data_IF_730734070052
#
_entry.id   IF_730734070052
#
_cell.length_a   1.000
_cell.length_b   1.000
_cell.length_c   1.000
_cell.angle_alpha   90.00
_cell.angle_beta   90.00
_cell.angle_gamma   90.00
#
_symmetry.space_group_name_H-M   'P 1'
#
loop_
_entity.id
_entity.type
_entity.pdbx_description
1 polymer ?
#
# COMPACT_ATOMS: atom_id res chain seq x y z
N UNK A 1 -23.06 11.97 -24.84
CA UNK A 1 -24.35 12.17 -25.42
C UNK A 1 -25.49 12.76 -24.90
N UNK A 2 -26.16 13.71 -25.25
CA UNK A 2 -27.24 14.71 -24.54
C UNK A 2 -27.76 14.86 -23.10
N UNK A 3 -27.21 16.19 -22.83
CA UNK A 3 -28.23 16.39 -21.94
C UNK A 3 -29.57 17.08 -23.11
N UNK A 4 -30.40 16.52 -22.13
CA UNK A 4 -31.78 16.68 -22.20
C UNK A 4 -32.93 18.16 -21.27
N UNK A 5 -32.30 19.01 -21.60
CA UNK A 5 -33.27 19.93 -21.26
C UNK A 5 -35.03 19.76 -21.32
N UNK A 6 -35.67 19.68 -20.36
CA UNK A 6 -36.80 19.84 -20.16
C UNK A 6 -37.40 20.37 -19.10
N UNK A 7 -38.31 21.44 -19.08
CA UNK A 7 -39.60 21.59 -18.26
C UNK A 7 -39.08 23.14 -17.55
N UNK A 8 -39.72 24.25 -18.84
CA UNK A 8 -40.61 25.36 -17.65
C UNK A 8 -41.66 25.15 -16.86
N UNK A 9 -41.82 25.21 -15.57
CA UNK A 9 -43.35 25.02 -15.23
C UNK A 9 -43.35 26.74 -14.49
N UNK A 10 -44.70 27.54 -14.34
CA UNK A 10 -45.15 28.22 -13.61
C UNK A 10 -45.88 27.88 -12.55
N UNK A 11 -45.56 28.66 -11.66
CA UNK A 11 -47.06 28.51 -10.48
C UNK A 11 -46.33 28.47 -9.00
N UNK A 12 -46.56 29.67 -8.42
CA UNK A 12 -46.19 29.50 -7.19
C UNK A 12 -47.02 30.21 -6.34
N UNK A 13 -48.01 29.13 -5.33
CA UNK A 13 -49.10 29.16 -4.19
C UNK A 13 -48.77 28.27 -2.70
N UNK A 14 -48.25 28.19 -2.04
CA UNK A 14 -48.06 28.39 -0.65
C UNK A 14 -49.04 27.31 -0.20
N UNK A 15 -48.68 27.05 1.25
CA UNK A 15 -47.76 26.58 1.95
C UNK A 15 -48.28 25.20 3.00
N UNK A 16 -47.39 24.32 2.77
CA UNK A 16 -47.36 23.05 3.84
C UNK A 16 -46.07 22.36 4.20
N UNK A 17 -45.47 22.32 5.61
CA UNK A 17 -45.25 21.49 6.40
C UNK A 17 -44.07 20.10 5.24
N UNK A 18 -43.13 20.59 5.45
CA UNK A 18 -42.16 19.58 5.91
C UNK A 18 -40.42 20.39 5.44
N UNK A 19 -39.91 20.89 6.00
CA UNK A 19 -38.85 20.90 6.46
C UNK A 19 -37.85 19.72 6.32
N UNK A 20 -37.64 19.28 5.21
CA UNK A 20 -36.66 17.79 4.71
C UNK A 20 -35.56 18.59 4.57
N UNK A 21 -34.60 17.83 5.62
CA UNK A 21 -33.02 17.94 5.68
C UNK A 21 -32.64 17.62 4.35
N UNK A 22 -32.65 18.21 3.02
CA UNK A 22 -32.06 18.25 1.79
C UNK A 22 -30.36 17.56 2.45
N UNK A 23 -30.43 16.58 2.78
CA UNK A 23 -28.72 15.94 1.89
C UNK A 23 -28.60 16.27 0.62
N UNK A 24 -28.00 17.15 0.59
CA UNK A 24 -27.22 17.56 -0.77
C UNK A 24 -26.22 15.95 -1.00
N UNK A 25 -26.92 15.01 -1.81
CA UNK A 25 -25.80 13.75 -2.48
C UNK A 25 -25.19 14.94 -2.89
N UNK A 26 -23.95 15.43 -2.70
CA UNK A 26 -22.60 15.44 -3.35
C UNK A 26 -22.25 14.25 -3.89
N UNK A 27 -22.31 14.62 -5.06
CA UNK A 27 -21.93 14.03 -6.49
C UNK A 27 -20.34 13.93 -5.65
N UNK A 28 -19.62 12.62 -5.34
CA UNK A 28 -18.39 12.53 -4.88
C UNK A 28 -17.92 12.14 -6.21
N UNK A 29 -17.39 13.20 -6.56
CA UNK A 29 -16.15 12.97 -8.05
C UNK A 29 -15.29 12.07 -7.22
N UNK A 30 -15.47 11.26 -7.38
CA UNK A 30 -14.80 9.71 -7.76
C UNK A 30 -13.43 10.27 -8.45
N UNK A 31 -12.36 10.71 -7.65
CA UNK A 31 -11.04 11.26 -8.46
C UNK A 31 -10.51 10.35 -9.30
N UNK A 32 -10.24 10.87 -10.25
CA UNK A 32 -10.05 9.98 -12.04
C UNK A 32 -8.62 10.34 -11.77
N UNK A 33 -7.91 8.95 -11.37
CA UNK A 33 -6.53 9.31 -11.16
C UNK A 33 -5.61 9.66 -9.57
N UNK A 34 -5.78 8.99 -8.48
CA UNK A 34 -4.64 9.49 -7.62
C UNK A 34 -3.59 8.17 -7.07
N UNK A 35 -3.39 9.02 -6.07
CA UNK A 35 -2.61 7.85 -5.39
C UNK A 35 -3.54 7.22 -4.34
N UNK A 36 -3.67 5.96 -4.15
CA UNK A 36 -4.21 5.78 -3.24
C UNK A 36 -3.17 5.68 -1.96
N UNK A 37 -3.91 5.94 -0.53
CA UNK A 37 -3.20 5.78 0.29
C UNK A 37 -2.69 4.31 0.83
N UNK A 38 -1.75 3.97 1.63
CA UNK A 38 -1.04 2.66 2.05
C UNK A 38 -1.49 2.37 3.22
N UNK A 39 -2.57 1.72 3.15
CA UNK A 39 -3.12 1.40 4.65
C UNK A 39 -2.67 -0.58 4.92
N UNK A 40 -2.87 -0.67 6.13
CA UNK A 40 -2.27 -1.95 6.86
C UNK A 40 -3.54 -3.03 6.27
N UNK A 41 -4.66 -2.49 5.78
CA UNK A 41 -5.60 -3.40 5.17
C UNK A 41 -4.78 -3.51 4.02
N UNK A 42 -4.70 -2.93 2.94
CA UNK A 42 -3.86 -2.95 1.69
C UNK A 42 -2.55 -3.62 1.37
N UNK A 43 -2.03 -3.59 2.52
CA UNK A 43 -0.21 -4.41 2.62
C UNK A 43 -1.09 -5.58 3.22
N UNK A 44 -2.11 -5.85 4.07
CA UNK A 44 -2.42 -7.57 4.27
C UNK A 44 -2.70 -8.55 3.70
N UNK A 45 -2.12 -9.47 3.57
CA UNK A 45 -2.15 -10.67 2.37
C UNK A 45 -1.87 -10.22 0.54
N UNK A 46 -1.10 -9.22 1.06
CA UNK A 46 -0.17 -8.63 -0.41
C UNK A 46 0.89 -8.99 -0.71
N UNK A 47 0.94 -9.17 -1.96
CA UNK A 47 2.67 -9.46 -2.24
C UNK A 47 2.83 -7.81 -3.13
N UNK A 48 4.04 -7.45 -2.89
CA UNK A 48 5.13 -6.47 -3.36
C UNK A 48 5.41 -6.78 -3.87
N UNK A 49 5.75 -6.64 -5.86
CA UNK A 49 7.12 -7.08 -6.64
C UNK A 49 7.30 -5.68 -7.13
N UNK A 50 8.79 -5.65 -7.11
CA UNK A 50 9.78 -4.33 -7.80
C UNK A 50 9.15 -4.49 -9.26
N UNK A 51 9.65 -3.38 -9.89
CA UNK A 51 8.70 -2.89 -11.12
C UNK A 51 10.12 -3.52 -12.13
N UNK A 52 11.53 -3.38 -11.74
CA UNK A 52 12.95 -3.84 -12.05
C UNK A 52 13.47 -4.76 -11.93
N UNK A 53 12.95 -5.40 -11.07
CA UNK A 53 13.59 -6.84 -10.24
C UNK A 53 12.27 -7.43 -9.59
N UNK A 54 12.70 -8.74 -10.24
CA UNK A 54 12.07 -10.06 -9.15
C UNK A 54 12.19 -9.85 -7.48
N UNK A 55 12.50 -8.98 -7.01
CA UNK A 55 12.44 -8.51 -5.23
C UNK A 55 11.12 -8.26 -5.07
N UNK A 56 10.57 -9.59 -4.35
CA UNK A 56 9.06 -9.67 -3.81
C UNK A 56 8.80 -9.34 -2.04
N UNK A 57 8.14 -8.64 -1.59
CA UNK A 57 8.11 -8.78 -0.18
C UNK A 57 6.36 -9.08 -0.18
N UNK A 58 6.62 -10.43 0.72
CA UNK A 58 5.12 -10.67 0.81
C UNK A 58 4.57 -10.80 2.12
N UNK A 59 3.27 -9.72 2.44
CA UNK A 59 2.79 -9.59 3.58
C UNK A 59 1.83 -10.27 4.23
N UNK A 60 1.94 -11.16 5.66
CA UNK A 60 0.89 -11.50 6.29
C UNK A 60 0.34 -10.55 6.94
N UNK A 61 -0.95 -11.03 7.90
CA UNK A 61 -1.07 -10.53 9.13
C UNK A 61 -0.23 -10.20 10.30
N UNK A 62 0.56 -11.30 10.01
CA UNK A 62 1.77 -10.86 11.23
C UNK A 62 3.12 -10.20 11.05
N UNK A 63 3.73 -11.17 9.73
CA UNK A 63 4.92 -11.12 9.40
C UNK A 63 4.70 -10.40 7.67
N UNK A 64 6.39 -10.29 7.15
CA UNK A 64 6.42 -9.55 6.04
C UNK A 64 8.00 -10.63 5.62
N UNK A 65 7.62 -11.31 4.93
CA UNK A 65 8.51 -12.30 3.98
C UNK A 65 9.08 -11.50 2.77
N UNK A 66 10.49 -11.30 2.92
CA UNK A 66 11.37 -10.81 1.83
C UNK A 66 12.62 -11.69 0.98
N UNK A 67 12.09 -11.65 -0.70
CA UNK A 67 13.20 -12.94 -1.54
C UNK A 67 12.83 -12.31 -2.59
N UNK A 68 14.16 -12.97 -3.07
CA UNK A 68 14.58 -12.75 -4.80
C UNK A 68 14.53 -13.86 -5.79
N UNK A 69 13.36 -13.98 -6.27
CA UNK A 69 13.43 -15.36 -6.79
C UNK A 69 14.51 -16.66 -6.81
N UNK A 70 14.41 -17.52 -6.03
CA UNK A 70 15.06 -18.20 -6.00
C UNK A 70 16.81 -17.86 -6.06
N UNK A 71 17.12 -16.67 -6.08
CA UNK A 71 18.31 -15.68 -6.21
C UNK A 71 18.36 -15.19 -4.77
N UNK A 72 20.04 -15.48 -3.97
CA UNK A 72 20.46 -14.77 -3.36
C UNK A 72 19.24 -13.20 -3.02
N UNK A 73 19.65 -12.37 -2.10
CA UNK A 73 19.23 -11.09 -1.75
C UNK A 73 20.11 -10.25 -2.27
N UNK A 74 19.60 -9.34 -3.07
CA UNK A 74 20.97 -8.62 -3.78
C UNK A 74 21.62 -7.68 -2.97
N UNK A 75 22.65 -7.10 -3.04
CA UNK A 75 23.76 -6.25 -2.20
C UNK A 75 22.92 -5.20 -1.61
N UNK A 76 22.02 -4.19 -2.03
CA UNK A 76 21.31 -3.49 -1.70
C UNK A 76 20.38 -3.54 -0.72
N UNK A 77 19.81 -4.63 -0.14
CA UNK A 77 18.92 -5.07 0.53
C UNK A 77 19.79 -5.62 1.66
N UNK A 78 21.29 -6.18 1.33
CA UNK A 78 22.14 -7.25 2.68
C UNK A 78 22.53 -5.69 3.53
N UNK A 79 23.35 -4.27 2.34
CA UNK A 79 23.48 -3.53 2.90
C UNK A 79 22.21 -2.51 4.01
N UNK A 80 21.15 -2.38 3.35
CA UNK A 80 19.70 -1.71 4.23
C UNK A 80 19.57 -2.65 5.28
N UNK A 81 19.54 -3.90 5.53
CA UNK A 81 19.63 -4.65 6.69
C UNK A 81 20.74 -4.69 7.12
N UNK A 82 22.35 -4.31 7.01
CA UNK A 82 23.07 -4.48 7.77
C UNK A 82 24.32 -6.32 7.57
N UNK A 83 23.37 -6.74 6.80
CA UNK A 83 23.83 -8.22 6.80
C UNK A 83 25.30 -7.99 6.45
N UNK A 84 25.86 -9.36 6.67
CA UNK A 84 27.05 -9.53 5.67
C UNK A 84 27.19 -9.64 4.35
N UNK A 85 27.93 -8.45 3.67
CA UNK A 85 28.12 -9.47 2.17
C UNK A 85 28.55 -10.20 1.80
N UNK A 86 29.45 -10.71 2.63
CA UNK A 86 30.16 -12.20 2.40
C UNK A 86 29.37 -13.31 2.32
N UNK A 87 28.64 -13.64 2.80
CA UNK A 87 27.28 -14.75 3.35
C UNK A 87 26.47 -14.54 2.05
N UNK A 88 25.88 -15.67 1.93
CA UNK A 88 24.40 -15.84 1.38
C UNK A 88 23.34 -15.70 1.77
N UNK A 89 22.11 -14.89 1.10
CA UNK A 89 20.76 -15.18 2.01
C UNK A 89 20.06 -15.23 1.48
N UNK A 90 19.38 -16.24 1.26
CA UNK A 90 17.60 -16.40 0.37
C UNK A 90 16.51 -15.57 1.20
N UNK A 91 16.24 -15.97 1.59
CA UNK A 91 15.39 -14.83 2.46
C UNK A 91 15.56 -14.22 4.16
N UNK A 92 14.72 -13.31 3.99
CA UNK A 92 14.24 -12.34 4.98
C UNK A 92 12.80 -12.85 5.50
N UNK A 93 12.60 -13.00 7.07
CA UNK A 93 11.44 -12.48 7.50
C UNK A 93 11.68 -11.44 8.60
N UNK A 94 10.17 -10.89 9.25
CA UNK A 94 9.93 -9.79 9.67
C UNK A 94 8.59 -9.80 10.33
N UNK A 95 8.73 -9.42 11.63
CA UNK A 95 7.21 -8.91 11.83
C UNK A 95 7.20 -7.48 11.26
N UNK A 96 5.83 -7.15 11.11
CA UNK A 96 5.85 -5.79 10.71
C UNK A 96 4.45 -4.97 10.94
N UNK A 97 4.52 -3.63 11.27
CA UNK A 97 3.75 -2.90 11.29
C UNK A 97 3.44 -1.71 10.71
N UNK A 98 2.44 -0.76 10.06
CA UNK A 98 2.56 0.19 9.10
C UNK A 98 2.05 1.62 10.17
N UNK A 99 2.93 2.68 10.60
CA UNK A 99 2.90 3.73 11.06
C UNK A 99 2.22 4.84 9.36
N UNK A 100 0.89 4.79 9.67
CA UNK A 100 0.35 5.41 8.20
C UNK A 100 0.58 7.04 7.89
N UNK A 101 0.29 7.39 9.57
CA UNK A 101 0.29 8.55 9.54
C UNK A 101 1.88 9.40 9.42
N UNK A 102 3.35 8.21 9.51
CA UNK A 102 4.23 8.98 9.16
C UNK A 102 4.58 8.44 7.73
N UNK A 103 4.25 7.37 7.00
CA UNK A 103 4.01 6.61 5.79
C UNK A 103 5.60 5.78 6.32
N UNK A 104 5.56 4.92 7.29
CA UNK A 104 6.77 4.15 7.16
C UNK A 104 5.89 2.78 7.64
N UNK A 105 6.90 1.97 7.30
CA UNK A 105 7.03 0.55 8.14
C UNK A 105 7.97 0.08 9.01
N UNK A 106 7.69 -0.11 9.75
CA UNK A 106 8.47 -0.94 11.11
C UNK A 106 8.44 -2.65 11.06
N UNK A 107 9.53 -2.30 10.59
CA UNK A 107 10.27 -4.13 10.96
C UNK A 107 11.05 -4.28 12.51
N UNK A 108 10.55 -5.93 12.98
CA UNK A 108 10.98 -5.94 13.77
C UNK A 108 11.40 -7.62 13.89
N UNK A 109 11.61 -8.66 14.85
CA UNK A 109 12.27 -9.75 15.30
C UNK A 109 12.67 -10.29 13.27
N UNK A 110 13.52 -9.41 13.27
CA UNK A 110 14.02 -9.72 11.57
C UNK A 110 14.76 -11.45 11.70
N UNK A 111 14.68 -12.17 10.77
CA UNK A 111 15.84 -13.34 10.77
C UNK A 111 16.03 -13.54 9.30
N UNK A 112 17.28 -13.00 9.07
CA UNK A 112 17.79 -13.62 7.49
C UNK A 112 18.47 -15.50 7.62
N UNK A 113 17.42 -16.31 6.71
CA UNK A 113 17.36 -17.62 7.04
C UNK A 113 18.05 -17.97 8.03
N UNK A 114 17.13 -17.76 9.13
CA UNK A 114 16.89 -18.30 10.46
C UNK A 114 18.01 -17.76 11.51
N UNK A 115 18.98 -16.38 11.14
CA UNK A 115 20.16 -16.29 11.81
C UNK A 115 19.26 -14.39 12.24
N UNK A 116 19.01 -14.23 13.85
CA UNK A 116 18.24 -13.00 14.32
C UNK A 116 19.05 -11.78 13.96
N UNK A 117 18.65 -10.69 13.57
CA UNK A 117 19.12 -9.26 13.40
C UNK A 117 18.33 -8.92 14.58
N UNK A 118 19.49 -8.26 15.30
CA UNK A 118 18.92 -7.48 16.46
C UNK A 118 18.29 -6.02 16.46
N UNK A 119 18.67 -5.74 15.02
CA UNK A 119 17.57 -4.00 15.12
C UNK A 119 16.72 -3.89 14.26
N UNK A 120 16.06 -3.18 14.73
CA UNK A 120 14.15 -2.40 14.46
C UNK A 120 15.15 -1.73 13.14
N UNK A 121 14.19 -1.87 11.76
CA UNK A 121 14.20 -1.17 10.77
C UNK A 121 13.07 -0.28 10.67
N UNK A 122 13.19 0.77 9.95
CA UNK A 122 12.14 2.01 9.55
C UNK A 122 12.62 2.66 8.01
N UNK A 123 11.05 2.04 7.45
CA UNK A 123 11.72 2.23 6.12
C UNK A 123 10.58 2.98 5.69
N UNK A 124 10.80 4.06 4.90
CA UNK A 124 9.95 4.76 3.87
C UNK A 124 8.83 4.26 3.07
N UNK A 125 7.56 4.55 3.36
CA UNK A 125 6.43 4.01 2.27
C UNK A 125 5.43 4.76 2.01
N UNK A 126 5.65 5.30 0.50
CA UNK A 126 4.28 5.90 0.26
C UNK A 126 3.66 5.39 -1.25
N UNK A 127 2.29 6.04 -1.43
CA UNK A 127 1.78 5.53 -2.64
C UNK A 127 2.06 5.98 -3.49
N UNK A 128 2.00 5.43 -4.64
CA UNK A 128 2.77 5.49 -6.40
C UNK A 128 1.10 5.43 -7.26
N UNK A 129 0.53 5.58 -7.06
CA UNK A 129 -0.52 5.13 -7.78
C UNK A 129 -1.80 3.99 -7.60
N UNK A 130 -2.74 3.23 -7.72
CA UNK A 130 -3.90 2.56 -7.38
C UNK A 130 -2.99 1.40 -7.59
N UNK A 131 -2.51 1.02 -7.68
CA UNK A 131 -1.95 -0.51 -7.58
C UNK A 131 -0.34 -0.53 -7.38
N UNK A 132 0.46 0.57 -6.92
CA UNK A 132 1.72 0.48 -6.90
C UNK A 132 1.68 1.11 -5.44
N UNK A 133 2.77 0.88 -4.65
CA UNK A 133 3.68 1.70 -4.16
C UNK A 133 5.22 2.09 -4.21
N UNK A 134 5.95 3.23 -3.15
CA UNK A 134 7.26 3.20 -3.18
C UNK A 134 7.80 3.14 -2.18
N UNK A 135 8.94 2.31 -1.61
CA UNK A 135 9.17 1.59 -0.64
C UNK A 135 10.52 1.43 -1.30
N UNK A 136 11.42 2.09 0.12
CA UNK A 136 12.96 2.21 -0.31
C UNK A 136 13.20 2.57 -1.26
N UNK A 137 12.45 3.90 -1.57
CA UNK A 137 13.20 4.68 -2.87
C UNK A 137 12.64 3.92 -4.28
N UNK A 138 12.05 2.72 -4.37
CA UNK A 138 11.76 1.91 -5.43
C UNK A 138 10.36 1.56 -5.51
N UNK A 139 10.16 1.69 -6.76
CA UNK A 139 8.62 1.03 -7.14
C UNK A 139 7.87 -0.07 -7.00
N UNK A 140 6.80 -0.10 -6.31
CA UNK A 140 6.79 -2.04 -6.40
C UNK A 140 5.28 -2.23 -6.77
N UNK A 141 4.63 -3.02 -7.47
CA UNK A 141 3.65 -3.44 -8.18
C UNK A 141 2.90 -4.22 -6.77
N UNK A 142 1.30 -3.66 -6.42
CA UNK A 142 0.73 -4.71 -5.22
C UNK A 142 0.06 -5.64 -6.28
N UNK A 143 0.19 -7.04 -5.55
CA UNK A 143 -0.78 -8.45 -6.09
C UNK A 143 -1.40 -8.65 -4.57
N UNK A 144 -2.65 -9.53 -4.76
CA UNK A 144 -3.07 -10.39 -4.11
C UNK A 144 -1.72 -11.30 -3.65
N UNK A 145 -1.27 -11.74 -2.56
CA UNK A 145 -0.71 -12.91 -2.32
C UNK A 145 -1.87 -13.92 -2.72
N UNK A 146 -1.06 -14.94 -3.17
CA UNK A 146 -1.48 -16.09 -3.84
C UNK A 146 -1.21 -16.99 -2.43
N UNK A 147 -2.29 -17.47 -1.77
CA UNK A 147 -2.73 -18.77 -0.78
C UNK A 147 -1.76 -20.13 -1.05
#
# INVERSE_FOLDING_TARGET
MTCTWNGLYVGAVLPVALLFVAVLSGCEKVPIGGDIPVTRDRLEGTRLTDINRELSWTFSSEKVVISYEDQPLPADILEIFKLDPAATYDRLEASWELDESAGFLRLSQITADGAAIDHPLRLPITPAGPIRVTLLGRQYNMFAAAD
#
